data_IF_813682526622
#
_entry.id   IF_813682526622
#
_cell.length_a   1.000
_cell.length_b   1.000
_cell.length_c   1.000
_cell.angle_alpha   90.00
_cell.angle_beta   90.00
_cell.angle_gamma   90.00
#
_symmetry.space_group_name_H-M   'P 1'
#
loop_
_entity.id
_entity.type
_entity.pdbx_description
1 polymer ?
#
# COMPACT_ATOMS: atom_id res chain seq x y z
N UNK A 1 -37.86 25.03 -35.83
CA UNK A 1 -38.97 24.94 -34.70
C UNK A 1 -37.34 25.40 -33.80
N UNK A 2 -37.22 26.60 -33.67
CA UNK A 2 -36.31 27.38 -32.58
C UNK A 2 -35.24 27.89 -33.42
N UNK A 3 -35.22 28.43 -34.66
CA UNK A 3 -34.25 29.78 -34.80
C UNK A 3 -33.61 30.32 -33.49
N UNK A 4 -32.05 30.07 -32.99
CA UNK A 4 -31.92 30.95 -32.09
C UNK A 4 -31.47 32.82 -32.55
N UNK A 5 -32.43 33.44 -32.46
CA UNK A 5 -32.25 34.45 -32.73
C UNK A 5 -31.03 35.35 -32.33
N UNK A 6 -30.24 35.48 -32.80
CA UNK A 6 -28.89 36.48 -32.68
C UNK A 6 -29.78 38.13 -32.39
N UNK A 7 -30.35 38.19 -31.14
CA UNK A 7 -30.51 39.70 -30.89
C UNK A 7 -29.28 39.68 -29.78
N UNK A 8 -28.08 39.93 -29.74
CA UNK A 8 -27.02 41.12 -29.30
C UNK A 8 -27.53 41.81 -28.84
N UNK A 9 -28.49 41.77 -27.73
CA UNK A 9 -29.31 43.08 -26.61
C UNK A 9 -27.71 43.84 -25.95
N UNK A 10 -27.61 44.44 -27.08
CA UNK A 10 -25.89 45.46 -27.00
C UNK A 10 -26.77 46.91 -26.26
N UNK A 11 -27.19 46.96 -25.48
CA UNK A 11 -27.46 48.20 -24.21
C UNK A 11 -28.03 47.68 -22.95
N UNK A 12 -27.06 47.62 -21.89
CA UNK A 12 -27.60 48.00 -20.71
C UNK A 12 -26.51 46.90 -19.58
N UNK A 13 -25.18 47.44 -19.45
CA UNK A 13 -24.49 46.98 -18.72
C UNK A 13 -24.75 47.82 -17.35
N UNK A 14 -24.99 46.83 -16.23
CA UNK A 14 -25.14 48.05 -15.03
C UNK A 14 -24.20 48.77 -15.04
N UNK A 15 -24.20 50.10 -14.47
CA UNK A 15 -23.07 51.44 -14.54
C UNK A 15 -21.84 51.05 -13.51
N UNK A 16 -22.19 50.43 -12.92
CA UNK A 16 -20.79 49.70 -12.12
C UNK A 16 -19.89 48.90 -12.72
N UNK A 17 -20.13 48.25 -13.82
CA UNK A 17 -19.48 47.57 -14.74
C UNK A 17 -18.53 48.29 -15.77
N UNK A 18 -19.45 49.53 -15.98
CA UNK A 18 -18.91 50.76 -17.03
C UNK A 18 -17.64 51.05 -16.40
N UNK A 19 -17.59 52.04 -15.13
CA UNK A 19 -16.90 52.52 -13.90
C UNK A 19 -16.10 51.18 -13.52
N UNK A 20 -15.99 49.83 -13.45
CA UNK A 20 -15.13 48.81 -13.30
C UNK A 20 -14.17 48.67 -14.52
N UNK A 21 -14.52 48.38 -15.74
CA UNK A 21 -14.06 48.56 -16.95
C UNK A 21 -12.92 49.53 -17.52
N UNK A 22 -13.63 50.82 -17.14
CA UNK A 22 -13.06 52.01 -17.02
C UNK A 22 -11.73 52.54 -16.12
N UNK A 23 -11.68 51.50 -14.66
CA UNK A 23 -10.72 51.60 -14.18
C UNK A 23 -9.98 50.67 -14.64
N UNK A 24 -10.77 49.26 -15.24
CA UNK A 24 -9.28 48.43 -15.86
C UNK A 24 -8.47 48.98 -16.64
N UNK A 25 -9.15 49.56 -17.65
CA UNK A 25 -8.27 50.30 -19.33
C UNK A 25 -7.08 51.24 -18.45
N UNK A 26 -7.75 52.23 -17.49
CA UNK A 26 -6.50 52.92 -16.82
C UNK A 26 -5.22 52.70 -15.94
N UNK A 27 -5.79 51.16 -15.45
CA UNK A 27 -4.33 50.20 -14.91
C UNK A 27 -3.71 49.92 -16.22
N UNK A 28 -4.21 49.51 -17.27
CA UNK A 28 -3.66 48.72 -18.12
C UNK A 28 -3.00 50.12 -19.24
N UNK A 29 -3.40 51.38 -19.43
CA UNK A 29 -2.83 52.21 -19.30
C UNK A 29 -1.57 52.68 -19.04
N UNK A 30 -1.51 52.87 -17.37
CA UNK A 30 0.07 52.53 -16.63
C UNK A 30 0.38 51.52 -16.86
N UNK A 31 0.52 50.59 -17.20
CA UNK A 31 1.12 48.85 -17.47
C UNK A 31 2.24 48.83 -18.57
N UNK A 32 1.10 49.49 -19.59
CA UNK A 32 1.08 49.86 -20.93
C UNK A 32 0.89 48.50 -21.72
N UNK A 33 -0.01 47.91 -21.40
CA UNK A 33 -0.69 46.32 -21.88
C UNK A 33 -1.96 46.80 -22.78
N UNK A 34 -2.59 48.19 -23.20
CA UNK A 34 -3.22 48.38 -24.23
C UNK A 34 -2.34 48.29 -25.31
N UNK A 35 -3.20 48.08 -26.13
CA UNK A 35 -3.32 48.16 -27.75
C UNK A 35 -2.89 49.68 -28.16
N UNK A 36 -2.72 49.65 -29.62
CA UNK A 36 -2.48 50.88 -30.32
C UNK A 36 -3.79 51.62 -30.05
N UNK A 37 -4.87 51.19 -30.44
CA UNK A 37 -5.99 51.72 -30.77
C UNK A 37 -6.43 51.78 -29.54
N UNK A 38 -6.80 51.35 -28.29
CA UNK A 38 -7.06 51.66 -27.18
C UNK A 38 -6.71 52.86 -26.64
N UNK A 39 -5.27 52.58 -26.65
CA UNK A 39 -4.53 53.82 -26.55
C UNK A 39 -4.43 55.21 -26.85
N UNK A 40 -4.81 55.12 -27.87
CA UNK A 40 -4.73 56.25 -28.74
C UNK A 40 -6.52 57.23 -27.95
N UNK A 41 -7.41 56.10 -28.44
CA UNK A 41 -8.77 56.59 -27.37
C UNK A 41 -8.92 56.95 -26.36
N UNK A 42 -7.81 56.47 -24.85
CA UNK A 42 -7.89 56.88 -23.80
C UNK A 42 -6.58 57.77 -23.63
N UNK A 43 -5.91 58.27 -24.51
CA UNK A 43 -5.47 59.49 -24.78
C UNK A 43 -5.91 60.75 -25.09
N UNK A 44 -6.99 60.48 -25.84
CA UNK A 44 -8.05 61.48 -26.46
C UNK A 44 -8.91 62.15 -25.16
N UNK A 45 -9.34 60.87 -24.61
CA UNK A 45 -10.39 61.03 -23.47
C UNK A 45 -9.44 61.62 -22.53
N UNK A 46 -8.51 61.42 -22.04
CA UNK A 46 -7.14 61.93 -21.08
C UNK A 46 -7.31 63.74 -20.98
N UNK A 47 -7.20 64.07 -22.83
CA UNK A 47 -6.99 65.51 -22.75
C UNK A 47 -9.10 65.94 -23.03
N UNK A 48 -9.89 65.59 -23.15
CA UNK A 48 -10.81 66.21 -23.20
C UNK A 48 -11.88 66.26 -22.03
N UNK A 49 -11.59 65.06 -21.17
CA UNK A 49 -12.17 64.99 -19.90
C UNK A 49 -10.95 64.84 -18.20
N UNK A 50 -11.20 66.10 -17.45
CA UNK A 50 -10.60 66.23 -16.14
C UNK A 50 -10.93 65.20 -14.96
N UNK A 51 -11.60 64.71 -15.10
CA UNK A 51 -12.21 63.96 -14.01
C UNK A 51 -11.15 62.61 -14.18
N UNK A 52 -11.49 61.87 -15.41
CA UNK A 52 -10.92 60.94 -16.15
C UNK A 52 -9.23 61.22 -15.99
N UNK A 53 -8.93 62.38 -15.99
CA UNK A 53 -7.23 62.90 -15.93
C UNK A 53 -6.86 62.39 -14.34
N UNK A 54 -8.04 62.93 -13.29
CA UNK A 54 -7.70 63.12 -11.76
C UNK A 54 -7.34 61.61 -11.08
N UNK A 55 -8.66 60.70 -11.78
CA UNK A 55 -8.43 59.68 -11.80
C UNK A 55 -7.00 58.90 -12.40
N UNK A 56 -6.73 58.97 -13.22
CA UNK A 56 -5.19 58.65 -13.90
C UNK A 56 -4.10 59.08 -12.52
N UNK A 57 -4.11 60.22 -12.56
CA UNK A 57 -3.52 60.96 -11.12
C UNK A 57 -3.38 60.06 -9.94
N UNK A 58 -4.63 59.52 -8.91
CA UNK A 58 -4.63 58.99 -8.02
C UNK A 58 -4.10 57.74 -8.24
N UNK A 59 -4.20 57.15 -9.39
CA UNK A 59 -4.03 55.72 -9.34
C UNK A 59 -2.14 55.53 -9.34
N UNK A 60 -1.83 56.81 -10.26
CA UNK A 60 -0.17 56.96 -10.47
C UNK A 60 0.33 57.24 -8.97
N UNK A 61 -0.06 58.07 -7.90
CA UNK A 61 -0.13 58.56 -7.08
C UNK A 61 0.21 57.03 -5.59
N UNK A 62 -1.01 56.33 -6.33
CA UNK A 62 -0.83 55.12 -5.30
C UNK A 62 0.04 54.22 -5.73
N UNK A 63 0.97 54.20 -6.70
CA UNK A 63 1.78 53.63 -7.36
C UNK A 63 3.08 54.36 -6.66
N UNK A 64 3.63 55.17 -6.84
CA UNK A 64 4.25 55.84 -6.42
C UNK A 64 4.76 55.76 -4.44
N UNK A 65 3.48 55.97 -4.02
CA UNK A 65 3.10 55.40 -2.65
C UNK A 65 4.04 53.78 -2.26
N UNK A 66 4.09 53.24 -3.24
CA UNK A 66 4.24 51.93 -2.95
C UNK A 66 5.54 51.83 -3.20
N UNK A 67 6.52 52.73 -3.96
CA UNK A 67 7.88 52.53 -4.08
C UNK A 67 8.35 53.11 -3.16
N UNK A 68 7.53 53.86 -2.33
CA UNK A 68 8.15 54.56 -1.17
C UNK A 68 8.30 53.07 -0.05
N UNK A 69 7.68 51.99 0.24
CA UNK A 69 7.79 50.97 1.09
C UNK A 69 9.04 50.93 1.29
N UNK A 70 9.01 50.82 2.67
CA UNK A 70 10.16 50.11 3.15
C UNK A 70 10.73 48.86 2.93
N UNK A 71 11.75 48.82 1.72
CA UNK A 71 12.82 47.52 1.31
C UNK A 71 13.04 46.69 2.84
N UNK A 72 12.84 45.98 3.70
CA UNK A 72 12.98 44.94 4.23
C UNK A 72 14.32 44.14 3.85
N UNK A 73 15.86 44.80 4.15
CA UNK A 73 17.03 43.84 3.70
C UNK A 73 16.71 42.58 4.90
N UNK A 74 16.51 41.12 4.55
CA UNK A 74 16.31 39.92 5.79
C UNK A 74 17.66 40.49 6.15
N UNK A 75 17.76 40.21 7.78
CA UNK A 75 18.96 39.85 8.39
C UNK A 75 19.18 38.76 7.89
N UNK A 76 20.40 37.92 8.08
CA UNK A 76 20.74 36.61 7.69
C UNK A 76 20.36 35.62 9.07
N UNK A 77 19.64 36.21 9.99
CA UNK A 77 18.71 35.72 10.91
C UNK A 77 17.58 35.29 10.24
N UNK A 78 16.82 36.11 9.15
CA UNK A 78 15.79 35.15 8.92
C UNK A 78 15.77 34.30 7.95
N UNK A 79 16.83 34.55 7.55
CA UNK A 79 17.15 32.81 6.27
C UNK A 79 17.54 31.66 7.42
N UNK A 80 18.28 31.88 8.41
CA UNK A 80 18.60 31.22 9.29
C UNK A 80 17.16 30.35 10.06
N UNK A 81 16.67 31.40 10.21
CA UNK A 81 15.31 30.84 10.84
C UNK A 81 14.19 30.13 10.12
N UNK A 82 14.25 30.01 8.98
CA UNK A 82 13.33 29.83 7.92
C UNK A 82 14.46 28.29 7.95
N UNK A 83 15.37 28.46 7.84
CA UNK A 83 16.27 26.93 7.36
C UNK A 83 16.10 26.33 8.52
N UNK A 84 15.99 26.56 9.49
CA UNK A 84 15.92 25.63 11.00
C UNK A 84 14.28 25.72 11.10
N UNK A 85 13.30 26.11 10.66
CA UNK A 85 11.94 25.72 10.71
C UNK A 85 11.97 24.64 9.70
N UNK A 86 12.09 24.57 8.55
CA UNK A 86 12.29 23.50 7.76
C UNK A 86 12.85 21.74 8.23
N UNK A 87 14.09 22.50 8.44
CA UNK A 87 15.00 21.47 9.42
C UNK A 87 13.87 20.64 10.47
N UNK A 88 13.49 21.55 11.32
CA UNK A 88 12.64 21.16 12.62
C UNK A 88 10.68 19.77 11.77
N UNK A 89 10.52 20.94 10.82
CA UNK A 89 9.31 19.95 10.45
C UNK A 89 9.78 18.79 9.94
N UNK A 90 10.83 18.57 8.97
CA UNK A 90 11.16 17.17 8.59
C UNK A 90 11.35 16.13 9.80
N UNK A 91 12.19 16.95 10.79
CA UNK A 91 12.28 15.95 11.93
C UNK A 91 11.23 15.93 12.60
N UNK A 92 10.14 16.33 12.78
CA UNK A 92 8.79 16.14 13.42
C UNK A 92 8.09 14.47 12.45
N UNK A 93 8.02 14.98 10.93
CA UNK A 93 7.52 13.95 10.09
C UNK A 93 8.20 12.48 10.37
N UNK A 94 9.48 12.76 10.34
CA UNK A 94 10.39 11.53 10.96
C UNK A 94 10.10 10.82 11.82
N UNK A 95 9.49 11.80 13.06
CA UNK A 95 9.57 11.53 14.96
C UNK A 95 7.37 10.66 14.33
N UNK A 96 6.82 11.09 13.91
CA UNK A 96 5.60 10.79 13.51
C UNK A 96 5.78 8.81 12.97
N UNK A 97 6.50 9.40 11.55
CA UNK A 97 6.28 7.55 10.85
C UNK A 97 7.14 7.10 11.62
N UNK A 98 8.14 7.15 12.46
CA UNK A 98 8.71 6.29 13.27
C UNK A 98 8.10 5.67 14.60
N UNK A 99 7.29 6.57 15.40
CA UNK A 99 6.22 6.50 16.13
C UNK A 99 5.13 4.90 15.78
N UNK A 100 4.39 5.10 14.46
CA UNK A 100 4.04 4.61 13.68
C UNK A 100 4.71 3.04 13.41
N UNK A 101 5.95 2.87 13.23
CA UNK A 101 6.69 1.68 12.82
C UNK A 101 7.75 1.17 13.43
N UNK A 102 8.31 1.56 14.81
CA UNK A 102 8.71 0.29 15.61
C UNK A 102 8.33 -0.16 16.13
N UNK A 103 8.96 -1.62 16.70
CA UNK A 103 9.02 -2.54 15.77
C UNK A 103 8.11 -3.75 15.45
N UNK A 104 6.73 -3.99 15.48
CA UNK A 104 6.21 -5.21 15.26
C UNK A 104 6.52 -6.31 14.03
N UNK A 105 7.10 -6.09 13.28
CA UNK A 105 7.93 -6.89 13.02
C UNK A 105 8.56 -8.21 13.91
N UNK A 106 9.16 -8.46 14.63
CA UNK A 106 9.65 -9.19 15.41
C UNK A 106 8.66 -9.93 16.25
N UNK A 107 7.64 -8.95 16.62
CA UNK A 107 6.53 -9.74 17.75
C UNK A 107 5.77 -10.54 16.34
N UNK A 108 5.78 -10.58 15.06
CA UNK A 108 4.83 -10.87 13.80
C UNK A 108 5.20 -11.97 13.53
N UNK A 109 6.76 -12.36 13.49
CA UNK A 109 7.36 -13.77 13.13
C UNK A 109 7.60 -14.52 14.30
N UNK A 110 7.98 -14.16 15.54
CA UNK A 110 7.29 -15.16 16.45
C UNK A 110 6.12 -15.88 16.73
N UNK A 111 4.64 -14.61 16.58
CA UNK A 111 3.58 -15.51 16.39
C UNK A 111 3.58 -16.58 14.86
N UNK A 112 3.75 -16.00 13.88
CA UNK A 112 3.95 -17.16 12.49
C UNK A 112 4.77 -18.14 13.22
N UNK A 113 5.87 -18.26 13.67
CA UNK A 113 6.50 -19.58 14.17
C UNK A 113 6.15 -20.40 15.05
N UNK A 114 5.05 -19.69 16.23
CA UNK A 114 4.28 -20.63 16.89
C UNK A 114 3.31 -21.03 16.39
N UNK A 115 2.49 -20.47 15.60
CA UNK A 115 1.53 -21.14 14.61
C UNK A 115 1.62 -22.47 13.56
N UNK A 116 3.23 -22.11 12.72
CA UNK A 116 3.35 -23.37 12.45
C UNK A 116 3.84 -24.38 13.00
N UNK A 117 4.54 -24.61 14.48
CA UNK A 117 4.83 -25.07 15.56
C UNK A 117 3.46 -25.94 15.96
N UNK A 118 2.19 -25.00 15.80
CA UNK A 118 1.22 -25.78 16.84
C UNK A 118 0.75 -26.24 15.80
N UNK A 119 0.13 -26.05 14.00
CA UNK A 119 -0.27 -26.74 13.27
C UNK A 119 0.52 -27.61 13.11
N UNK A 120 1.66 -28.23 13.31
CA UNK A 120 2.54 -29.53 12.71
C UNK A 120 2.19 -30.88 14.16
N UNK A 121 2.34 -30.00 15.19
CA UNK A 121 1.32 -30.44 16.71
C UNK A 121 0.20 -31.12 16.63
N UNK A 122 -0.62 -30.63 15.95
CA UNK A 122 -2.05 -30.87 15.64
C UNK A 122 -2.21 -31.74 14.79
N UNK A 123 -1.27 -31.65 13.75
CA UNK A 123 -1.05 -32.61 12.87
C UNK A 123 -0.64 -34.11 13.10
N UNK A 124 0.18 -34.19 13.71
CA UNK A 124 0.97 -35.47 14.26
C UNK A 124 -0.22 -35.66 15.61
N UNK A 125 -0.82 -35.53 15.90
CA UNK A 125 -1.48 -35.65 17.07
C UNK A 125 -3.06 -35.84 16.10
N UNK A 126 -3.64 -35.72 14.98
CA UNK A 126 -5.07 -36.10 14.23
C UNK A 126 -4.12 -37.14 14.01
N UNK A 127 -3.25 -37.14 12.62
CA UNK A 127 -2.36 -38.28 12.03
C UNK A 127 -2.20 -39.80 12.85
N UNK A 128 -1.53 -39.48 14.03
CA UNK A 128 -1.77 -40.71 15.06
C UNK A 128 -3.14 -41.59 15.20
N UNK A 129 -4.29 -40.27 15.92
CA UNK A 129 -5.16 -40.71 16.19
C UNK A 129 -6.49 -41.44 14.96
N UNK A 130 -5.24 -40.81 13.45
CA UNK A 130 -6.56 -41.13 12.62
C UNK A 130 -5.56 -43.01 12.02
N UNK A 131 -4.83 -42.68 11.95
CA UNK A 131 -4.00 -44.23 11.37
C UNK A 131 -3.20 -44.59 12.25
N UNK A 132 -3.37 -44.78 13.51
CA UNK A 132 -2.65 -45.59 14.71
C UNK A 132 -3.46 -46.94 14.65
N UNK A 133 -5.10 -46.86 14.18
CA UNK A 133 -5.83 -48.16 14.09
C UNK A 133 -5.64 -48.75 13.00
N UNK A 134 -4.75 -48.54 11.67
CA UNK A 134 -4.43 -49.75 10.97
C UNK A 134 -3.20 -50.02 10.38
N UNK A 135 -1.99 -49.41 11.15
CA UNK A 135 -0.60 -49.73 11.38
C UNK A 135 -0.16 -51.19 12.42
N UNK A 136 -1.54 -51.34 13.54
CA UNK A 136 -1.18 -52.86 13.80
C UNK A 136 -0.95 -53.92 13.24
N UNK A 137 -1.95 -53.83 11.95
CA UNK A 137 -2.30 -55.18 11.07
C UNK A 137 -0.97 -55.56 10.31
N UNK A 138 0.12 -54.53 10.47
CA UNK A 138 1.59 -55.06 9.67
C UNK A 138 2.74 -55.38 10.36
N UNK A 139 2.69 -55.64 11.57
CA UNK A 139 3.24 -55.72 12.56
C UNK A 139 3.23 -57.46 12.58
N UNK A 140 1.85 -57.76 12.90
CA UNK A 140 1.55 -59.70 13.12
C UNK A 140 2.15 -59.92 11.32
N UNK A 141 2.27 -59.46 10.19
CA UNK A 141 2.24 -60.21 8.70
C UNK A 141 4.02 -60.54 9.05
N UNK A 142 4.98 -59.45 9.96
CA UNK A 142 6.63 -59.24 9.99
C UNK A 142 6.83 -60.49 10.03
N UNK A 143 6.40 -61.84 11.17
CA UNK A 143 7.20 -62.34 11.77
C UNK A 143 6.97 -64.03 10.81
N UNK A 144 5.92 -63.85 10.07
CA UNK A 144 5.66 -64.70 8.91
C UNK A 144 6.92 -64.78 7.78
N UNK A 145 7.46 -63.76 7.54
CA UNK A 145 8.54 -63.39 6.58
C UNK A 145 9.92 -63.39 6.63
N UNK A 146 10.31 -63.67 8.13
CA UNK A 146 11.48 -64.38 8.70
C UNK A 146 11.89 -65.77 8.40
N UNK A 147 10.93 -66.51 8.85
CA UNK A 147 11.20 -68.16 8.94
C UNK A 147 10.93 -68.51 7.43
N UNK A 148 11.11 -68.23 6.85
CA UNK A 148 10.63 -68.31 4.96
C UNK A 148 11.92 -69.21 4.51
N UNK A 149 13.19 -69.28 5.25
CA UNK A 149 14.42 -69.67 4.70
C UNK A 149 14.57 -71.41 5.52
N UNK A 150 13.59 -71.58 6.30
CA UNK A 150 13.47 -73.20 7.68
C UNK A 150 12.87 -73.98 6.78
N UNK A 151 11.51 -73.70 6.30
CA UNK A 151 10.81 -74.56 5.50
C UNK A 151 11.15 -74.75 4.26
N UNK A 152 12.47 -74.55 3.80
CA UNK A 152 13.15 -74.71 2.60
C UNK A 152 13.73 -76.31 2.54
N UNK A 153 14.32 -76.70 3.54
CA UNK A 153 15.02 -77.93 3.71
C UNK A 153 14.93 -79.08 3.86
N UNK A 154 13.63 -79.48 3.64
CA UNK A 154 12.91 -80.62 3.14
C UNK A 154 12.72 -80.88 2.02
N UNK A 155 13.24 -81.28 0.93
CA UNK A 155 13.08 -81.18 -1.04
C UNK A 155 12.24 -83.02 -0.95
N UNK A 156 11.37 -83.61 -0.38
CA UNK A 156 10.31 -84.47 -0.85
C UNK A 156 9.60 -84.93 0.37
N UNK A 157 7.67 -84.15 -0.20
CA UNK A 157 6.72 -84.79 0.09
C UNK A 157 6.79 -86.08 0.12
N UNK A 158 7.45 -87.20 -0.76
CA UNK A 158 7.22 -88.64 -0.75
C UNK A 158 7.92 -89.12 0.54
N UNK A 159 9.03 -88.50 0.91
CA UNK A 159 9.81 -88.97 1.89
C UNK A 159 9.06 -89.27 3.42
N UNK A 160 7.94 -88.26 3.86
CA UNK A 160 7.49 -88.08 4.73
C UNK A 160 6.47 -89.60 4.34
N UNK A 161 5.68 -89.86 3.33
CA UNK A 161 4.99 -90.52 3.01
C UNK A 161 5.15 -91.76 2.66
N UNK A 162 6.11 -92.29 2.52
CA UNK A 162 6.93 -92.88 2.84
C UNK A 162 7.34 -93.91 4.28
N UNK A 163 7.93 -92.83 5.10
CA UNK A 163 7.91 -92.72 6.60
C UNK A 163 7.36 -93.06 7.20
N UNK A 164 5.99 -92.87 7.11
CA UNK A 164 4.37 -93.07 7.09
C UNK A 164 4.36 -94.16 7.47
N UNK A 165 4.28 -94.81 5.82
CA UNK A 165 4.12 -96.09 5.79
C UNK A 165 5.12 -97.33 6.26
N UNK A 166 6.53 -96.77 6.47
CA UNK A 166 7.13 -97.93 7.04
C UNK A 166 7.05 -98.36 8.70
N UNK A 167 5.89 -97.35 9.66
CA UNK A 167 5.54 -97.90 10.36
C UNK A 167 6.65 -98.00 11.83
N UNK A 168 7.65 -97.04 11.44
CA UNK A 168 8.89 -97.05 12.30
C UNK A 168 8.88 -96.12 13.18
N UNK A 169 7.75 -95.71 13.85
CA UNK A 169 7.74 -94.90 14.86
C UNK A 169 6.67 -95.70 15.74
N UNK A 170 7.05 -96.52 16.34
CA UNK A 170 6.34 -97.42 17.88
C UNK A 170 6.41 -96.27 18.60
N UNK A 171 5.47 -95.06 19.05
CA UNK A 171 5.86 -94.56 20.30
C UNK A 171 4.87 -95.38 20.95
N UNK A 172 6.25 -96.05 22.19
CA UNK A 172 6.27 -96.91 23.41
C UNK A 172 5.39 -95.31 24.35
N UNK A 173 4.18 -95.76 24.85
CA UNK A 173 3.06 -95.43 25.78
C UNK A 173 3.96 -95.48 27.31
N UNK A 174 4.75 -94.30 27.58
CA UNK A 174 5.00 -94.09 28.64
C UNK A 174 4.25 -93.78 29.62
N UNK A 175 3.39 -94.81 30.16
CA UNK A 175 2.17 -94.48 31.36
C UNK A 175 3.08 -93.41 32.20
N UNK A 176 1.73 -93.11 32.77
CA UNK A 176 1.62 -92.23 34.18
C UNK A 176 2.06 -93.26 35.14
N UNK A 177 2.74 -92.22 35.98
CA UNK A 177 3.50 -92.13 37.30
C UNK A 177 4.30 -90.85 37.66
N UNK A 178 3.91 -89.92 38.88
CA UNK A 178 2.68 -90.17 39.78
C UNK A 178 2.36 -88.36 39.36
#
# INVERSE_FOLDING_TARGET
>A
MAEFDEHVEKTDLPESDLVAREGEQLVAYLDGELDEETNRDIERRLSDDPEYRLRLQQLQHAWDLLDELPRLNPDEGFTRSTVEFVALSARQELQETQQWSRPAKQKTLFIRAVITVAAGILGLLLGDWFFGREHRQFLDDLEVISEFDQYRLTEDFQFLQDLERSDVFHIEELSNEE
#
